data_IF_989324494773
#
_entry.id   IF_989324494773
#
_cell.length_a   1.000
_cell.length_b   1.000
_cell.length_c   1.000
_cell.angle_alpha   90.00
_cell.angle_beta   90.00
_cell.angle_gamma   90.00
#
_symmetry.space_group_name_H-M   'P 1'
#
loop_
_entity.id
_entity.type
_entity.pdbx_description
1 polymer ?
#
# COMPACT_ATOMS: atom_id res chain seq x y z
N UNK A 1 12.80 12.00 18.87
CA UNK A 1 12.58 11.79 17.55
C UNK A 1 11.46 10.71 17.89
N UNK A 2 12.03 9.31 17.46
CA UNK A 2 11.14 8.09 17.60
C UNK A 2 9.93 7.95 17.97
N UNK A 3 10.05 8.03 19.39
CA UNK A 3 8.81 8.07 20.74
C UNK A 3 8.20 9.36 20.43
N UNK A 4 8.47 10.27 20.10
CA UNK A 4 7.82 11.72 19.35
C UNK A 4 6.39 11.28 18.47
N UNK A 5 7.18 11.12 17.33
CA UNK A 5 6.87 10.34 15.83
C UNK A 5 5.33 9.43 16.55
N UNK A 6 5.92 8.75 17.04
CA UNK A 6 4.70 7.61 17.55
C UNK A 6 3.54 8.19 17.85
N UNK A 7 3.67 8.61 18.99
CA UNK A 7 3.38 9.09 19.73
C UNK A 7 1.87 10.59 18.75
N UNK A 8 2.77 11.12 17.63
CA UNK A 8 1.97 11.46 17.21
C UNK A 8 1.25 11.36 15.89
N UNK A 9 1.29 9.72 15.16
CA UNK A 9 1.37 9.02 14.04
C UNK A 9 0.13 8.58 14.67
N UNK A 10 0.07 8.13 16.03
CA UNK A 10 -0.70 6.61 16.92
C UNK A 10 -2.17 8.02 17.52
N UNK A 11 -1.97 9.35 17.54
CA UNK A 11 -3.14 10.15 18.00
C UNK A 11 -3.84 10.59 16.61
N UNK A 12 -2.97 10.46 15.34
CA UNK A 12 -3.59 10.76 14.24
C UNK A 12 -4.43 9.29 13.63
N UNK A 13 -3.80 8.28 14.38
CA UNK A 13 -4.66 7.05 13.59
C UNK A 13 -5.42 6.66 14.43
N UNK A 14 -6.00 6.68 15.68
CA UNK A 14 -6.86 6.53 16.48
C UNK A 14 -7.62 7.67 16.32
N UNK A 15 -7.51 9.06 16.00
CA UNK A 15 -8.71 10.05 15.59
C UNK A 15 -9.35 10.14 14.28
N UNK A 16 -8.53 9.61 13.38
CA UNK A 16 -9.10 9.28 11.93
C UNK A 16 -9.73 8.12 11.71
N UNK A 17 -9.31 6.66 11.77
CA UNK A 17 -9.42 6.12 11.44
C UNK A 17 -10.16 5.18 12.72
N UNK A 18 -9.84 4.86 13.92
CA UNK A 18 -10.58 4.22 15.06
C UNK A 18 -11.72 5.19 15.47
N UNK A 19 -11.33 6.51 16.05
CA UNK A 19 -12.39 7.23 16.67
C UNK A 19 -13.38 8.02 15.36
N UNK A 20 -13.15 7.90 14.48
CA UNK A 20 -14.08 9.03 13.55
C UNK A 20 -15.43 7.74 12.73
N UNK A 21 -16.43 7.17 13.56
CA UNK A 21 -17.72 6.82 13.02
C UNK A 21 -18.41 7.59 11.72
N UNK A 22 -18.70 5.89 10.67
CA UNK A 22 -18.92 6.43 9.30
C UNK A 22 -20.59 7.48 9.13
N UNK A 23 -20.86 7.50 10.54
CA UNK A 23 -22.05 8.59 10.57
C UNK A 23 -21.65 9.54 10.45
N UNK A 24 -20.58 10.04 11.58
CA UNK A 24 -19.74 11.92 11.10
C UNK A 24 -19.72 11.77 9.65
N UNK A 25 -18.86 11.03 9.39
CA UNK A 25 -18.29 11.14 7.56
C UNK A 25 -19.58 11.77 7.09
N UNK A 26 -20.63 10.90 6.91
CA UNK A 26 -21.80 11.06 6.26
C UNK A 26 -22.61 12.31 6.12
N UNK A 27 -22.83 12.86 7.55
CA UNK A 27 -23.40 14.30 7.98
C UNK A 27 -21.76 15.20 7.53
N UNK A 28 -20.82 15.12 7.59
CA UNK A 28 -19.74 15.93 7.60
C UNK A 28 -19.66 15.87 5.86
N UNK A 29 -20.11 15.11 5.17
CA UNK A 29 -20.32 15.00 3.75
C UNK A 29 -21.21 15.62 2.93
N UNK A 30 -22.50 16.12 3.55
CA UNK A 30 -23.64 16.73 3.60
C UNK A 30 -23.81 18.00 3.97
N UNK A 31 -23.01 18.41 5.29
CA UNK A 31 -23.59 19.37 5.76
C UNK A 31 -22.49 20.54 5.69
N UNK A 32 -20.75 19.77 5.42
CA UNK A 32 -19.88 20.70 5.30
C UNK A 32 -19.44 20.88 6.53
N UNK A 33 -18.81 22.28 6.55
CA UNK A 33 -18.14 23.10 7.51
C UNK A 33 -19.65 23.22 8.72
N UNK A 34 -21.19 23.42 8.23
CA UNK A 34 -21.82 23.20 9.35
C UNK A 34 -21.98 22.17 10.26
N UNK A 35 -21.28 20.94 9.55
CA UNK A 35 -21.22 19.67 10.75
C UNK A 35 -21.05 20.06 11.87
N UNK A 36 -21.85 19.84 12.72
CA UNK A 36 -21.30 19.38 14.20
C UNK A 36 -20.09 18.64 14.84
N UNK A 37 -20.38 18.05 14.11
CA UNK A 37 -19.40 16.42 13.87
C UNK A 37 -17.87 16.65 13.03
N UNK A 38 -17.88 18.00 12.58
CA UNK A 38 -16.37 18.33 12.24
C UNK A 38 -15.63 18.59 13.02
N UNK A 39 -16.56 19.78 14.56
CA UNK A 39 -15.90 20.55 15.93
C UNK A 39 -15.59 19.35 16.61
N UNK A 40 -16.30 18.10 16.58
CA UNK A 40 -16.02 17.03 17.70
C UNK A 40 -14.92 16.28 17.07
N UNK A 41 -14.80 16.12 15.98
CA UNK A 41 -13.73 15.77 15.26
C UNK A 41 -12.46 15.95 15.56
N UNK A 42 -12.66 17.26 15.50
CA UNK A 42 -11.29 18.48 16.15
C UNK A 42 -11.08 17.72 17.69
N UNK A 43 -11.79 18.30 18.45
CA UNK A 43 -12.08 17.73 19.64
C UNK A 43 -11.39 16.17 19.84
N UNK A 44 -11.59 15.75 19.31
CA UNK A 44 -10.94 13.70 19.61
C UNK A 44 -9.61 14.09 19.57
N UNK A 45 -9.21 14.66 17.98
CA UNK A 45 -7.23 15.14 17.97
C UNK A 45 -6.69 15.63 18.89
N UNK A 46 -7.55 17.11 19.65
CA UNK A 46 -6.96 17.72 20.69
C UNK A 46 -6.73 17.10 21.92
N UNK A 47 -7.88 15.81 22.37
CA UNK A 47 -7.89 15.38 23.48
C UNK A 47 -6.69 14.30 23.30
N UNK A 48 -6.67 13.28 22.14
CA UNK A 48 -5.47 12.76 21.95
C UNK A 48 -4.19 12.93 22.20
N UNK A 49 -4.11 14.19 21.47
CA UNK A 49 -2.95 14.99 21.29
C UNK A 49 -2.38 15.39 22.72
N UNK A 50 -3.00 16.03 23.33
CA UNK A 50 -3.10 16.42 24.80
C UNK A 50 -2.72 15.25 26.05
N UNK A 51 -3.39 13.81 25.77
CA UNK A 51 -3.08 12.56 26.38
C UNK A 51 -1.85 12.36 26.16
N UNK A 52 -1.36 11.88 24.77
CA UNK A 52 -0.01 11.33 24.10
C UNK A 52 1.21 12.37 24.45
N UNK A 53 0.94 13.20 24.51
CA UNK A 53 2.25 14.40 24.71
C UNK A 53 2.58 14.96 25.87
N UNK A 54 1.35 14.82 27.34
CA UNK A 54 0.80 14.95 28.79
C UNK A 54 1.11 16.64 28.79
N UNK A 55 0.52 17.17 27.72
CA UNK A 55 0.34 18.63 28.01
C UNK A 55 1.60 18.94 28.12
N UNK A 56 2.19 18.61 26.88
CA UNK A 56 3.75 19.23 26.73
C UNK A 56 3.55 19.72 25.18
N UNK A 57 4.43 20.83 24.79
CA UNK A 57 4.14 21.04 23.69
C UNK A 57 2.95 21.80 22.77
N UNK A 58 2.25 22.63 23.96
CA UNK A 58 0.48 23.12 23.77
C UNK A 58 0.71 24.14 22.40
N UNK A 59 1.77 24.72 21.87
CA UNK A 59 2.14 25.30 20.42
C UNK A 59 2.05 24.43 19.61
N UNK A 60 2.77 23.25 19.64
CA UNK A 60 2.70 22.25 18.29
C UNK A 60 1.40 21.36 18.24
N UNK A 61 0.57 21.34 19.43
CA UNK A 61 -0.81 21.04 19.55
C UNK A 61 -1.95 21.77 18.98
N UNK A 62 -1.47 23.25 19.24
CA UNK A 62 -2.39 23.91 18.74
C UNK A 62 -2.52 24.13 16.68
N UNK A 63 -1.20 23.99 16.84
CA UNK A 63 -0.80 24.21 15.34
C UNK A 63 -1.18 22.92 14.69
N UNK A 64 -1.16 21.58 15.00
CA UNK A 64 -1.82 20.59 14.18
C UNK A 64 -3.64 20.22 14.09
N UNK A 65 -4.05 20.58 15.35
CA UNK A 65 -5.17 20.81 15.34
C UNK A 65 -5.60 21.80 14.34
N UNK A 66 -5.36 22.87 14.14
CA UNK A 66 -5.77 24.08 13.86
C UNK A 66 -5.62 23.50 12.37
N UNK A 67 -4.76 23.28 11.91
CA UNK A 67 -4.06 22.99 10.45
C UNK A 67 -5.02 21.14 10.29
N UNK A 68 -5.04 20.32 10.98
CA UNK A 68 -6.24 19.58 10.58
C UNK A 68 -7.90 19.67 10.59
N UNK A 69 -8.23 20.88 11.09
CA UNK A 69 -9.31 21.33 10.91
C UNK A 69 -9.65 22.16 9.46
N UNK A 70 -8.55 23.04 9.02
CA UNK A 70 -8.30 23.13 8.33
C UNK A 70 -8.27 22.51 6.76
N UNK A 71 -7.57 21.18 6.51
CA UNK A 71 -7.40 20.40 5.99
C UNK A 71 -8.68 19.42 5.77
N UNK A 72 -9.45 18.97 6.67
CA UNK A 72 -10.29 18.43 6.67
C UNK A 72 -11.88 19.50 5.82
N UNK A 73 -12.05 20.38 6.19
CA UNK A 73 -12.49 21.31 5.84
C UNK A 73 -12.53 21.68 4.06
N UNK A 74 -11.14 21.53 3.92
CA UNK A 74 -10.88 21.65 2.18
C UNK A 74 -11.03 20.96 1.48
N UNK A 75 -10.61 19.74 2.46
CA UNK A 75 -11.91 18.28 1.86
C UNK A 75 -12.67 18.26 1.38
N UNK A 76 -13.34 18.53 2.60
CA UNK A 76 -14.92 18.33 2.28
C UNK A 76 -15.66 19.44 1.51
N UNK A 77 -14.78 20.48 0.95
CA UNK A 77 -15.58 21.51 0.25
C UNK A 77 -15.40 21.19 -0.97
N UNK A 78 -13.56 20.27 -1.54
CA UNK A 78 -13.98 19.85 -2.64
C UNK A 78 -14.40 18.65 -3.14
N UNK A 79 -14.48 17.61 -2.22
CA UNK A 79 -15.29 16.36 -2.64
C UNK A 79 -16.55 16.33 -3.46
N UNK A 80 -16.18 15.70 -4.37
CA UNK A 80 -17.53 15.37 -4.84
C UNK A 80 -17.67 13.76 -5.40
N UNK A 81 -18.65 12.77 -5.58
CA UNK A 81 -18.30 11.28 -6.39
C UNK A 81 -17.38 11.29 -7.05
N UNK A 82 -16.91 11.90 -7.90
CA UNK A 82 -16.13 11.15 -8.49
C UNK A 82 -14.06 10.99 -7.92
N UNK A 83 -14.30 11.90 -7.06
CA UNK A 83 -12.78 12.63 -6.69
C UNK A 83 -12.20 11.97 -5.14
N UNK A 84 -13.63 11.65 -4.08
CA UNK A 84 -13.61 11.44 -2.87
C UNK A 84 -12.37 10.16 -2.25
N UNK A 85 -11.81 9.75 -3.37
CA UNK A 85 -11.20 8.37 -2.73
C UNK A 85 -10.14 9.32 -3.02
N UNK A 86 -9.39 10.08 -4.03
CA UNK A 86 -8.25 10.78 -4.22
C UNK A 86 -7.89 11.81 -3.30
N UNK A 87 -9.03 12.47 -2.76
CA UNK A 87 -9.24 13.39 -1.90
C UNK A 87 -8.72 12.69 -0.36
N UNK A 88 -9.43 11.83 -0.40
CA UNK A 88 -9.13 10.97 1.06
C UNK A 88 -7.33 10.77 0.83
N UNK A 89 -6.77 10.44 0.45
CA UNK A 89 -5.41 10.28 0.23
C UNK A 89 -4.86 11.23 0.24
N UNK A 90 -4.86 12.40 -0.06
CA UNK A 90 -4.52 13.84 -0.36
C UNK A 90 -4.40 14.51 0.91
N UNK A 91 -5.46 14.00 1.20
CA UNK A 91 -6.02 14.60 3.16
C UNK A 91 -5.20 14.03 3.89
N UNK A 92 -4.73 12.69 3.69
CA UNK A 92 -3.86 11.83 4.56
C UNK A 92 -2.75 12.25 4.56
N UNK A 93 -1.85 12.30 3.56
CA UNK A 93 -0.78 12.70 2.91
C UNK A 93 -0.47 14.78 3.62
N UNK A 94 -1.72 15.06 3.39
CA UNK A 94 -1.20 16.74 4.24
C UNK A 94 -1.26 16.26 5.51
N UNK A 95 -2.00 15.48 6.31
CA UNK A 95 -2.22 15.21 7.75
C UNK A 95 -0.80 14.77 7.88
N UNK A 96 0.04 14.01 7.41
CA UNK A 96 1.13 13.50 7.93
C UNK A 96 2.30 14.46 7.18
N UNK A 97 2.68 14.90 6.36
CA UNK A 97 3.28 16.51 6.49
C UNK A 97 3.15 17.17 7.17
N UNK A 98 1.91 17.46 8.00
CA UNK A 98 1.96 18.41 9.09
C UNK A 98 2.59 18.07 10.12
N UNK A 99 2.49 16.33 10.56
CA UNK A 99 2.68 16.13 11.66
C UNK A 99 4.37 15.91 11.13
N UNK A 100 5.13 15.28 10.31
CA UNK A 100 6.55 15.33 9.86
C UNK A 100 7.03 17.14 10.18
N UNK A 101 6.27 17.91 10.01
CA UNK A 101 6.46 19.46 9.76
C UNK A 101 7.46 19.68 11.57
N UNK A 102 5.90 19.52 12.01
CA UNK A 102 6.02 19.44 13.74
C UNK A 102 7.22 18.67 14.23
N UNK A 103 7.12 17.38 14.24
CA UNK A 103 8.20 16.61 14.42
C UNK A 103 9.48 17.18 14.29
N UNK A 104 10.03 18.03 12.71
CA UNK A 104 11.18 18.47 12.80
C UNK A 104 11.41 19.88 13.97
N UNK A 105 10.40 20.66 13.81
CA UNK A 105 10.02 21.53 14.46
C UNK A 105 10.73 21.43 15.96
N UNK A 106 10.00 20.53 16.46
CA UNK A 106 10.41 20.32 18.04
C UNK A 106 11.93 19.69 17.93
N UNK A 107 11.87 18.23 17.17
CA UNK A 107 12.83 17.99 17.54
C UNK A 107 13.85 17.55 15.65
N UNK A 108 14.85 18.83 15.28
CA UNK A 108 15.58 18.66 14.14
C UNK A 108 15.94 17.67 13.97
N UNK A 109 16.03 16.78 12.64
CA UNK A 109 16.64 15.88 12.73
C UNK A 109 17.28 16.06 10.73
N UNK A 110 18.36 15.41 10.60
CA UNK A 110 19.00 15.67 8.77
C UNK A 110 18.24 15.30 8.27
N UNK A 111 17.45 15.26 6.96
CA UNK A 111 16.68 14.08 5.90
C UNK A 111 18.37 13.86 4.82
N UNK A 112 19.10 12.48 5.33
CA UNK A 112 20.40 12.40 4.59
C UNK A 112 19.75 11.64 3.21
N UNK A 113 19.71 12.85 1.85
CA UNK A 113 18.92 13.00 1.23
C UNK A 113 20.33 11.80 0.12
N UNK A 114 21.50 11.96 0.60
CA UNK A 114 22.68 11.17 0.07
C UNK A 114 22.52 9.89 -0.04
N UNK A 115 21.44 9.05 1.11
CA UNK A 115 22.02 7.74 1.49
C UNK A 115 20.68 6.98 0.22
N UNK A 116 19.88 8.13 -0.06
CA UNK A 116 19.11 7.61 -1.21
C UNK A 116 19.67 7.15 -2.17
N UNK A 117 21.15 7.78 -2.66
CA UNK A 117 21.69 7.54 -3.67
C UNK A 117 22.73 6.83 -3.92
N UNK A 118 22.73 6.13 -2.11
CA UNK A 118 24.09 5.05 -2.05
C UNK A 118 24.14 3.49 -2.71
N UNK A 119 25.06 3.42 -2.84
CA UNK A 119 24.96 1.85 -3.91
C UNK A 119 23.65 1.05 -3.58
N UNK A 120 23.68 0.59 -2.01
CA UNK A 120 22.60 -0.11 -1.21
C UNK A 120 21.36 -0.10 -1.76
N UNK A 121 21.07 1.49 -1.20
CA UNK A 121 19.94 1.77 -1.66
C UNK A 121 19.15 1.54 -3.07
N UNK A 122 20.14 2.24 -3.94
CA UNK A 122 19.78 1.95 -5.36
C UNK A 122 19.75 0.50 -6.08
N UNK A 123 20.36 -0.43 -5.23
CA UNK A 123 20.47 -1.61 -5.92
C UNK A 123 18.98 -1.99 -5.55
N UNK A 124 18.61 -1.46 -3.98
CA UNK A 124 17.48 -2.32 -4.03
C UNK A 124 15.97 -1.35 -4.49
N UNK A 125 15.99 -0.22 -5.09
CA UNK A 125 15.28 0.06 -5.66
C UNK A 125 15.12 -0.24 -7.16
N UNK A 126 16.36 -0.92 -8.26
CA UNK A 126 16.68 -1.57 -8.82
C UNK A 126 15.23 -2.86 -9.21
N UNK A 127 16.06 -3.53 -7.75
CA UNK A 127 15.67 -5.35 -7.19
C UNK A 127 13.93 -4.66 -7.34
N UNK A 128 13.60 -3.67 -6.92
CA UNK A 128 12.18 -3.52 -6.73
C UNK A 128 11.10 -3.15 -7.86
N UNK A 129 11.91 -2.20 -8.54
CA UNK A 129 11.70 -1.67 -10.33
C UNK A 129 11.28 -3.19 -11.48
N UNK A 130 12.50 -4.11 -11.66
CA UNK A 130 12.52 -5.40 -11.62
C UNK A 130 11.57 -6.48 -10.85
N UNK A 131 11.14 -6.63 -9.82
CA UNK A 131 10.14 -7.80 -9.57
C UNK A 131 9.00 -7.24 -9.96
N UNK A 132 8.94 -5.94 -9.47
CA UNK A 132 7.27 -4.83 -10.08
C UNK A 132 7.12 -4.70 -11.58
N UNK A 133 7.39 -4.30 -11.90
CA UNK A 133 7.28 -3.71 -13.79
C UNK A 133 8.20 -4.94 -14.85
N UNK A 134 9.60 -4.89 -14.57
CA UNK A 134 10.30 -5.47 -15.26
C UNK A 134 9.60 -6.79 -15.65
N UNK A 135 9.92 -7.89 -14.91
CA UNK A 135 9.22 -9.46 -14.61
C UNK A 135 7.79 -9.46 -15.30
N UNK A 136 7.05 -8.44 -15.02
CA UNK A 136 5.76 -8.05 -15.56
C UNK A 136 5.42 -8.23 -17.22
N UNK A 137 6.50 -7.62 -17.49
CA UNK A 137 6.79 -7.09 -18.85
C UNK A 137 7.28 -8.62 -19.49
N UNK A 138 8.33 -9.59 -19.14
CA UNK A 138 8.94 -10.89 -18.81
C UNK A 138 8.08 -11.57 -19.05
N UNK A 139 7.22 -11.72 -18.12
CA UNK A 139 6.38 -12.92 -18.01
C UNK A 139 4.84 -12.72 -19.03
N UNK A 140 4.81 -11.40 -19.80
CA UNK A 140 3.66 -11.48 -20.58
C UNK A 140 4.72 -11.68 -21.78
N UNK A 141 5.99 -11.59 -21.98
CA UNK A 141 6.37 -12.25 -23.55
C UNK A 141 6.85 -13.59 -23.31
N UNK A 142 7.24 -14.01 -22.36
CA UNK A 142 7.45 -15.59 -22.30
C UNK A 142 5.64 -16.50 -22.45
N UNK A 143 4.53 -15.64 -21.87
CA UNK A 143 3.20 -16.76 -21.59
C UNK A 143 2.56 -16.32 -23.35
N UNK A 144 2.87 -15.34 -23.89
CA UNK A 144 2.01 -14.80 -24.98
C UNK A 144 1.69 -15.85 -26.24
N UNK A 145 2.25 -17.35 -26.01
CA UNK A 145 1.87 -17.94 -26.92
C UNK A 145 0.90 -18.72 -26.43
N UNK A 146 0.56 -18.99 -25.09
CA UNK A 146 -0.37 -19.39 -24.34
C UNK A 146 -1.31 -18.70 -23.97
N UNK A 147 -1.46 -17.58 -24.06
CA UNK A 147 -2.87 -17.03 -23.98
C UNK A 147 -3.57 -16.74 -25.13
N UNK A 148 -2.73 -16.88 -26.24
CA UNK A 148 -3.41 -16.71 -27.79
C UNK A 148 -4.08 -18.16 -28.00
N UNK A 149 -3.77 -19.21 -27.36
CA UNK A 149 -4.45 -20.36 -27.15
C UNK A 149 -5.65 -20.40 -26.92
N UNK A 150 -5.64 -19.99 -25.48
CA UNK A 150 -6.83 -19.45 -24.49
C UNK A 150 -7.83 -18.85 -25.35
N UNK A 151 -7.13 -17.48 -25.68
CA UNK A 151 -7.90 -16.56 -26.15
C UNK A 151 -8.89 -17.24 -27.68
N UNK A 152 -8.37 -18.06 -28.06
CA UNK A 152 -9.19 -18.94 -29.19
C UNK A 152 -10.50 -20.06 -28.97
N UNK A 153 -10.00 -20.63 -28.00
CA UNK A 153 -10.78 -21.35 -27.28
C UNK A 153 -12.19 -20.61 -26.56
N UNK A 154 -11.76 -19.25 -25.83
CA UNK A 154 -12.40 -18.42 -25.28
C UNK A 154 -13.58 -17.67 -26.50
N UNK A 155 -14.72 -18.24 -26.73
CA UNK A 155 -15.68 -17.68 -27.85
C UNK A 155 -16.82 -17.25 -26.94
N UNK A 156 -16.94 -17.31 -25.46
CA UNK A 156 -18.20 -17.50 -24.93
C UNK A 156 -18.30 -15.57 -23.52
N UNK A 157 -17.30 -15.33 -23.69
CA UNK A 157 -16.85 -13.61 -22.79
C UNK A 157 -17.43 -14.45 -21.48
N UNK A 158 -17.84 -15.18 -20.93
CA UNK A 158 -18.09 -16.08 -19.59
C UNK A 158 -16.89 -15.57 -18.60
N UNK A 159 -16.27 -14.75 -18.45
CA UNK A 159 -15.25 -14.32 -17.29
C UNK A 159 -15.23 -12.96 -17.24
N UNK A 160 -15.94 -11.85 -16.68
CA UNK A 160 -15.71 -10.50 -16.57
C UNK A 160 -14.63 -10.29 -15.60
N UNK A 161 -13.49 -10.75 -15.80
CA UNK A 161 -12.32 -9.87 -14.58
C UNK A 161 -12.15 -8.60 -14.57
N UNK A 162 -11.71 -8.40 -13.27
CA UNK A 162 -11.31 -6.96 -13.30
C UNK A 162 -9.95 -6.56 -13.56
N UNK A 163 -10.32 -5.21 -14.50
CA UNK A 163 -9.46 -4.61 -14.75
C UNK A 163 -7.91 -4.29 -14.37
N UNK A 164 -7.57 -4.94 -15.21
CA UNK A 164 -5.72 -4.94 -14.52
C UNK A 164 -5.63 -5.98 -12.94
N UNK A 165 -6.57 -6.25 -12.78
CA UNK A 165 -6.43 -7.73 -11.47
C UNK A 165 -5.16 -8.74 -11.52
N UNK A 166 -5.17 -9.06 -12.58
CA UNK A 166 -3.84 -10.20 -12.75
C UNK A 166 -2.28 -9.71 -12.97
N UNK A 167 -2.51 -8.44 -13.45
CA UNK A 167 -0.97 -7.42 -12.87
C UNK A 167 -1.27 -6.66 -11.73
N UNK A 168 -2.02 -6.49 -11.27
CA UNK A 168 -1.75 -6.35 -9.50
C UNK A 168 -1.37 -7.59 -8.55
N UNK A 169 -2.26 -8.51 -8.75
CA UNK A 169 -1.71 -10.14 -8.31
C UNK A 169 -0.36 -10.39 -8.37
N UNK A 170 0.15 -10.37 -9.55
CA UNK A 170 1.60 -10.63 -10.24
C UNK A 170 2.55 -9.66 -9.52
N UNK A 171 2.39 -8.35 -9.06
CA UNK A 171 3.20 -7.82 -8.81
C UNK A 171 3.11 -8.07 -6.84
N UNK A 172 2.20 -8.02 -6.35
CA UNK A 172 1.95 -8.80 -5.08
C UNK A 172 2.76 -9.44 -4.87
N UNK A 173 2.20 -10.55 -5.49
CA UNK A 173 3.05 -11.95 -5.21
C UNK A 173 4.61 -11.90 -5.39
N UNK A 174 5.15 -11.24 -6.65
CA UNK A 174 6.08 -11.30 -6.55
C UNK A 174 7.13 -10.50 -5.46
N UNK A 175 6.60 -9.25 -4.98
CA UNK A 175 6.55 -8.35 -3.97
C UNK A 175 7.05 -9.48 -2.81
N UNK A 176 6.04 -10.05 -2.49
CA UNK A 176 6.00 -10.80 -0.98
C UNK A 176 7.23 -11.84 -1.09
N UNK A 177 7.42 -12.53 -2.13
CA UNK A 177 8.66 -13.76 -2.45
C UNK A 177 9.40 -12.95 -2.55
N UNK A 178 10.14 -11.93 -2.93
CA UNK A 178 11.29 -10.85 -3.22
C UNK A 178 11.39 -10.47 -1.37
N UNK A 179 10.42 -10.50 -0.87
CA UNK A 179 10.72 -9.76 0.92
C UNK A 179 10.79 -11.37 1.73
N UNK A 180 10.60 -12.26 1.65
CA UNK A 180 10.47 -13.41 2.30
C UNK A 180 11.71 -13.88 2.17
N UNK A 181 12.50 -14.24 1.05
CA UNK A 181 13.86 -14.25 0.50
C UNK A 181 14.62 -13.19 1.34
N UNK A 182 14.41 -12.04 1.92
CA UNK A 182 15.35 -11.03 2.12
C UNK A 182 15.05 -10.85 3.60
N UNK A 183 13.95 -11.77 4.24
CA UNK A 183 13.66 -11.89 5.57
C UNK A 183 14.30 -13.20 5.84
N UNK A 184 14.72 -13.89 5.03
CA UNK A 184 15.35 -15.25 4.84
C UNK A 184 13.91 -16.20 5.16
N UNK A 185 12.65 -16.21 5.37
CA UNK A 185 11.45 -17.07 5.21
C UNK A 185 11.13 -17.66 3.96
N UNK A 186 12.23 -18.66 4.09
CA UNK A 186 11.76 -19.93 2.93
C UNK A 186 10.23 -20.43 2.82
N UNK A 187 10.10 -20.66 4.62
CA UNK A 187 8.81 -21.62 4.12
C UNK A 187 7.14 -20.33 3.84
N UNK A 188 7.72 -19.35 4.09
CA UNK A 188 6.28 -18.30 3.75
C UNK A 188 6.38 -18.41 2.12
N UNK A 189 6.96 -18.72 1.09
CA UNK A 189 7.13 -19.02 -0.30
C UNK A 189 6.46 -20.09 -0.85
N UNK A 190 6.59 -21.11 0.40
CA UNK A 190 5.75 -22.10 0.34
C UNK A 190 4.60 -22.43 0.76
N UNK A 191 4.34 -22.00 1.65
CA UNK A 191 3.08 -21.70 1.97
C UNK A 191 2.20 -20.96 0.62
N UNK A 192 2.82 -19.77 0.26
CA UNK A 192 2.16 -18.53 -0.89
C UNK A 192 1.71 -19.66 -2.31
N UNK A 193 2.84 -20.44 -2.74
CA UNK A 193 2.64 -21.32 -3.60
C UNK A 193 1.48 -22.12 -3.43
N UNK A 194 1.24 -22.98 -2.21
CA UNK A 194 0.36 -23.90 -1.76
C UNK A 194 -1.05 -23.33 -1.76
N UNK A 195 -0.95 -22.06 -1.15
CA UNK A 195 -2.56 -21.48 -1.01
C UNK A 195 -2.72 -21.13 -2.44
N UNK A 196 -2.16 -20.97 -3.01
CA UNK A 196 -2.59 -20.48 -4.90
C UNK A 196 -2.91 -21.60 -5.80
N UNK A 197 -2.21 -22.75 -5.69
CA UNK A 197 -2.53 -24.28 -5.75
C UNK A 197 -3.61 -25.08 -5.33
N UNK A 198 -4.20 -24.64 -3.74
CA UNK A 198 -5.48 -24.61 -3.57
C UNK A 198 -6.76 -24.19 -3.82
N UNK A 199 -6.86 -22.87 -4.04
CA UNK A 199 -7.72 -21.96 -4.98
C UNK A 199 -7.98 -22.46 -6.18
N UNK A 200 -6.67 -23.00 -6.73
CA UNK A 200 -6.86 -23.71 -8.48
C UNK A 200 -7.47 -24.99 -8.60
N UNK A 201 -7.32 -25.78 -7.14
CA UNK A 201 -7.90 -27.31 -7.64
C UNK A 201 -9.36 -27.41 -7.74
N UNK A 202 -10.30 -26.38 -7.26
CA UNK A 202 -11.60 -26.38 -7.42
C UNK A 202 -11.98 -26.30 -9.03
N UNK A 203 -11.50 -25.30 -9.78
CA UNK A 203 -11.19 -25.14 -11.38
C UNK A 203 -10.95 -26.74 -12.27
N UNK A 204 -9.48 -27.24 -11.52
CA UNK A 204 -9.08 -28.52 -12.27
C UNK A 204 -10.56 -29.50 -12.45
N UNK A 205 -11.09 -29.53 -11.62
CA UNK A 205 -12.54 -30.73 -11.49
C UNK A 205 -13.52 -30.49 -12.41
N UNK A 206 -13.54 -29.12 -12.97
CA UNK A 206 -14.60 -28.78 -14.35
C UNK A 206 -14.65 -29.04 -15.44
N UNK A 207 -13.61 -29.43 -15.90
CA UNK A 207 -12.99 -30.01 -17.46
C UNK A 207 -13.18 -29.04 -18.54
N UNK A 208 -13.85 -28.10 -18.38
CA UNK A 208 -13.59 -26.92 -19.30
C UNK A 208 -12.59 -25.86 -19.33
N UNK A 209 -11.62 -26.17 -18.48
CA UNK A 209 -10.74 -25.14 -18.10
C UNK A 209 -8.87 -25.41 -18.05
N UNK A 210 -8.96 -26.33 -18.36
CA UNK A 210 -7.40 -27.12 -18.50
C UNK A 210 -6.69 -26.58 -18.92
N UNK A 211 -6.71 -25.82 -20.18
CA UNK A 211 -5.60 -24.72 -20.85
C UNK A 211 -5.30 -23.78 -19.77
N UNK A 212 -6.25 -23.03 -19.21
CA UNK A 212 -6.56 -22.15 -18.47
C UNK A 212 -6.17 -22.36 -16.74
N UNK A 213 -5.76 -23.69 -16.90
CA UNK A 213 -5.57 -24.16 -15.45
C UNK A 213 -3.71 -24.11 -15.55
N UNK A 214 -3.23 -24.94 -16.58
CA UNK A 214 -1.61 -24.95 -17.06
C UNK A 214 -0.99 -23.84 -17.02
N UNK A 215 -1.89 -22.94 -17.81
CA UNK A 215 -1.33 -21.20 -17.80
C UNK A 215 -0.76 -20.56 -16.69
N UNK A 216 -1.99 -20.89 -15.91
CA UNK A 216 -1.86 -20.23 -14.62
C UNK A 216 -0.96 -20.75 -13.74
N UNK A 217 -0.54 -22.03 -13.77
CA UNK A 217 0.16 -23.29 -13.24
C UNK A 217 1.67 -22.98 -13.54
N UNK A 218 2.01 -22.82 -14.91
CA UNK A 218 2.85 -22.41 -15.67
C UNK A 218 3.41 -20.90 -15.30
N UNK A 219 2.56 -20.05 -15.22
CA UNK A 219 3.17 -18.60 -15.16
C UNK A 219 3.00 -18.23 -13.49
N UNK A 220 2.64 -18.90 -12.74
CA UNK A 220 2.89 -18.63 -11.13
C UNK A 220 4.48 -19.52 -10.99
N UNK A 221 4.86 -20.50 -11.34
CA UNK A 221 6.51 -21.18 -10.91
C UNK A 221 7.18 -20.56 -11.77
N UNK A 222 6.72 -19.90 -13.41
CA UNK A 222 8.33 -18.69 -14.17
C UNK A 222 8.07 -17.24 -13.02
N UNK A 223 7.32 -16.77 -12.31
CA UNK A 223 7.18 -15.86 -11.97
C UNK A 223 7.21 -15.89 -10.37
N UNK A 224 6.92 -16.97 -9.86
CA UNK A 224 8.19 -17.36 -8.56
C UNK A 224 9.55 -17.41 -8.81
N UNK A 225 10.05 -18.63 -9.69
CA UNK A 225 10.92 -18.42 -10.06
C UNK A 225 12.00 -17.15 -10.07
N UNK A 226 11.68 -16.28 -11.00
CA UNK A 226 12.08 -14.73 -11.45
C UNK A 226 12.49 -13.87 -10.04
N UNK A 227 11.23 -14.29 -9.29
CA UNK A 227 11.05 -13.07 -7.94
C UNK A 227 12.04 -14.10 -6.92
N UNK A 228 12.54 -15.05 -6.77
CA UNK A 228 13.77 -15.82 -5.87
C UNK A 228 14.65 -15.49 -6.56
N UNK A 229 14.98 -15.95 -7.92
CA UNK A 229 16.31 -15.30 -8.30
C UNK A 229 16.72 -13.87 -8.00
N UNK A 230 15.83 -12.86 -8.11
CA UNK A 230 15.76 -11.61 -8.01
C UNK A 230 16.38 -11.44 -6.51
N UNK A 231 15.58 -11.60 -5.54
CA UNK A 231 15.61 -12.12 -3.95
C UNK A 231 17.28 -12.41 -3.70
N UNK A 232 17.55 -13.39 -4.18
CA UNK A 232 18.74 -14.01 -4.03
C UNK A 232 19.90 -13.55 -4.58
N UNK A 233 19.74 -12.75 -5.72
CA UNK A 233 20.71 -11.66 -6.65
C UNK A 233 20.92 -10.60 -5.91
N UNK A 234 19.93 -9.44 -5.18
CA UNK A 234 19.72 -8.60 -4.26
C UNK A 234 20.80 -8.69 -3.09
N UNK A 235 20.16 -10.17 -2.50
CA UNK A 235 20.87 -10.75 -1.34
C UNK A 235 22.50 -10.93 -1.50
N UNK A 236 23.12 -11.49 -2.47
CA UNK A 236 24.43 -11.56 -2.60
C UNK A 236 24.96 -10.36 -3.29
N UNK A 237 24.40 -9.22 -4.19
CA UNK A 237 24.93 -8.12 -4.25
C UNK A 237 25.69 -7.16 -3.15
N UNK A 238 24.58 -7.35 -2.31
CA UNK A 238 24.12 -6.56 -1.33
C UNK A 238 25.27 -6.95 -0.25
N UNK A 239 25.46 -8.17 0.16
CA UNK A 239 26.49 -8.78 0.95
C UNK A 239 28.06 -8.76 0.47
N UNK A 240 28.49 -8.23 -1.05
CA UNK A 240 29.52 -8.16 -1.63
C UNK A 240 29.76 -6.27 -1.85
N UNK A 241 28.55 -5.08 -1.09
CA UNK A 241 28.95 -3.78 -1.12
C UNK A 241 29.49 -3.55 0.56
#
# INVERSE_FOLDING_TARGET
>A
MTLLALKLILAHFIGDFVLQPGKWVEDKLQKKGRSKYLYFHVGVHLLLLLLFLQFQHLGAVALIVISHYLIDLGKLSLTNPKNYRWLFVVDQVLHLLVLAAILYWIEPFQIPFSDLFQEKHLLLITFLVFVTYVSGIIMRMLLAPYIDEIAKDDESGEGGSLKNAGTYIGMLERLFVFGFILMQQWAAIGLLIAAKSVFRFGDLNKGKNRKLTEYVLIGTLLSFGLAILSGMGYAYLVGNL
#
